data_IF_070372912949
#
_entry.id   IF_070372912949
#
_cell.length_a   1.000
_cell.length_b   1.000
_cell.length_c   1.000
_cell.angle_alpha   90.00
_cell.angle_beta   90.00
_cell.angle_gamma   90.00
#
_symmetry.space_group_name_H-M   'P 1'
#
loop_
_entity.id
_entity.type
_entity.pdbx_description
1 polymer ?
#
# COMPACT_ATOMS: atom_id res chain seq x y z
N UNK A 1 16.16 8.68 22.20
CA UNK A 1 16.15 7.62 21.04
C UNK A 1 16.23 6.50 21.18
N UNK A 2 15.56 5.89 20.51
CA UNK A 2 14.69 4.29 20.60
C UNK A 2 16.17 3.52 19.52
N UNK A 3 17.21 2.65 20.46
CA UNK A 3 18.26 1.75 19.15
C UNK A 3 17.17 0.31 19.56
N UNK A 4 17.40 -0.02 18.42
CA UNK A 4 16.27 -1.12 17.35
C UNK A 4 17.22 -1.85 16.94
N UNK A 5 16.79 -3.47 17.32
CA UNK A 5 17.75 -4.21 17.09
C UNK A 5 18.02 -5.12 15.87
N UNK A 6 17.20 -4.82 15.00
CA UNK A 6 16.87 -5.03 13.39
C UNK A 6 15.72 -3.53 12.90
N UNK A 7 15.97 -3.62 11.78
CA UNK A 7 15.33 -2.59 10.66
C UNK A 7 13.78 -2.69 11.19
N UNK A 8 13.26 -4.33 10.98
CA UNK A 8 11.22 -4.90 11.69
C UNK A 8 11.16 -3.62 12.59
N UNK A 9 12.01 -3.24 13.60
CA UNK A 9 11.06 -2.47 14.12
C UNK A 9 11.45 -1.10 14.41
N UNK A 10 11.56 -0.85 12.75
CA UNK A 10 11.63 0.56 12.50
C UNK A 10 10.06 1.09 11.45
N UNK A 11 9.01 -0.33 11.07
CA UNK A 11 8.40 -0.19 10.68
C UNK A 11 7.30 0.26 11.60
N UNK A 12 6.43 0.91 10.93
CA UNK A 12 5.16 2.26 11.13
C UNK A 12 5.88 3.32 12.08
N UNK A 13 4.95 3.85 13.10
CA UNK A 13 5.13 5.16 13.93
C UNK A 13 5.34 6.36 12.44
N UNK A 14 4.91 6.36 11.08
CA UNK A 14 5.21 7.04 10.39
C UNK A 14 4.22 8.31 10.46
N UNK A 15 4.73 9.34 10.05
CA UNK A 15 4.30 11.07 9.99
C UNK A 15 3.33 11.44 9.57
N UNK A 16 2.72 12.16 9.60
CA UNK A 16 1.43 12.66 9.07
C UNK A 16 1.87 14.12 9.23
N UNK A 17 1.90 15.02 7.65
CA UNK A 17 1.99 16.07 7.56
C UNK A 17 0.55 16.96 7.10
N UNK A 18 0.23 18.34 6.91
CA UNK A 18 -0.51 18.97 6.89
C UNK A 18 -0.45 19.51 5.78
N UNK A 19 -1.22 19.48 4.48
CA UNK A 19 -0.78 20.33 3.37
C UNK A 19 -1.15 21.89 3.40
N UNK A 20 -0.68 22.75 2.80
CA UNK A 20 -0.56 23.91 2.74
C UNK A 20 -0.99 24.87 1.31
N UNK A 21 -0.18 24.51 0.73
CA UNK A 21 -0.19 25.16 -0.85
C UNK A 21 -1.15 25.08 -1.48
N UNK A 22 -1.71 24.14 -1.85
CA UNK A 22 -3.16 24.14 -2.84
C UNK A 22 -3.95 23.59 -2.58
N UNK A 23 -4.32 23.69 -1.45
CA UNK A 23 -5.28 23.40 -0.92
C UNK A 23 -6.24 24.72 -0.92
N UNK A 24 -7.69 24.73 -1.11
CA UNK A 24 -8.95 25.97 -0.80
C UNK A 24 -8.47 26.79 0.51
N UNK A 25 -8.97 27.67 0.86
CA UNK A 25 -8.92 28.19 1.63
C UNK A 25 -10.34 27.92 2.92
N UNK A 26 -11.05 27.64 1.54
CA UNK A 26 -12.74 27.41 2.50
C UNK A 26 -12.83 25.77 2.44
N UNK A 27 -11.81 25.28 2.48
CA UNK A 27 -12.19 23.67 2.43
C UNK A 27 -11.35 22.83 4.22
N UNK A 28 -11.91 21.67 4.15
CA UNK A 28 -11.23 21.38 5.28
C UNK A 28 -9.91 21.28 5.35
N UNK A 29 -9.00 21.26 6.63
CA UNK A 29 -7.66 20.54 6.42
C UNK A 29 -7.55 19.32 5.86
N UNK A 30 -5.92 19.32 4.91
CA UNK A 30 -5.90 17.61 4.21
C UNK A 30 -4.51 17.57 4.92
N UNK A 31 -4.46 15.92 5.27
CA UNK A 31 -3.49 15.78 6.04
C UNK A 31 -3.28 14.32 5.25
N UNK A 32 -1.91 14.08 5.05
CA UNK A 32 -1.12 12.73 4.51
C UNK A 32 0.07 12.12 5.66
N UNK A 33 -1.00 10.93 5.74
CA UNK A 33 -0.12 9.77 6.45
C UNK A 33 1.04 9.46 5.30
N UNK A 34 2.64 9.55 5.63
CA UNK A 34 3.13 9.36 4.63
C UNK A 34 4.25 7.79 4.73
N UNK A 35 3.49 7.12 4.34
CA UNK A 35 3.96 5.55 4.33
C UNK A 35 5.42 5.32 3.72
N UNK A 36 5.55 6.17 3.40
CA UNK A 36 7.02 6.16 2.88
C UNK A 36 8.20 6.06 3.53
N UNK A 37 8.01 6.71 4.63
CA UNK A 37 8.81 6.79 5.75
C UNK A 37 9.15 5.28 6.56
N UNK A 38 8.54 4.03 5.50
CA UNK A 38 8.43 2.77 6.52
C UNK A 38 9.91 2.42 5.87
N UNK A 39 11.02 1.48 6.48
CA UNK A 39 12.18 1.58 6.09
C UNK A 39 12.68 0.65 4.62
N UNK A 40 11.71 0.14 3.99
CA UNK A 40 11.72 -0.05 2.57
C UNK A 40 10.33 0.94 1.67
N UNK A 41 10.20 1.87 2.33
CA UNK A 41 9.45 3.08 1.59
C UNK A 41 8.44 2.71 1.26
N UNK A 42 7.22 2.04 1.66
CA UNK A 42 6.15 1.71 1.48
C UNK A 42 5.13 1.19 2.53
N UNK A 43 4.04 1.76 2.80
CA UNK A 43 2.88 0.93 3.28
C UNK A 43 3.04 -0.49 3.16
N UNK A 44 3.47 -1.45 2.69
CA UNK A 44 3.77 -2.74 2.35
C UNK A 44 4.76 -3.52 3.20
N UNK A 45 5.56 -2.89 3.77
CA UNK A 45 6.18 -3.20 4.91
C UNK A 45 5.86 -3.27 6.00
N UNK A 46 4.75 -3.06 6.16
CA UNK A 46 3.39 -3.24 7.53
C UNK A 46 3.09 -4.65 7.39
N UNK A 47 2.55 -4.69 6.00
CA UNK A 47 1.23 -5.98 5.75
C UNK A 47 2.69 -7.48 5.47
N UNK A 48 3.82 -7.11 4.81
CA UNK A 48 4.81 -7.88 4.74
C UNK A 48 5.46 -8.46 6.07
N UNK A 49 6.04 -8.03 7.06
CA UNK A 49 5.77 -7.73 8.29
C UNK A 49 5.16 -8.68 8.83
N UNK A 50 4.00 -8.58 8.80
CA UNK A 50 3.17 -9.33 9.52
C UNK A 50 2.16 -10.61 9.00
N UNK A 51 2.55 -10.89 7.83
CA UNK A 51 2.41 -11.86 7.06
C UNK A 51 3.23 -13.02 7.19
N UNK A 52 4.48 -12.55 7.62
CA UNK A 52 5.74 -13.39 7.95
C UNK A 52 5.35 -13.60 9.60
N UNK A 53 5.23 -12.77 10.16
CA UNK A 53 4.59 -12.81 11.14
C UNK A 53 4.09 -13.78 12.61
N UNK A 54 2.81 -13.70 11.83
CA UNK A 54 1.77 -14.19 12.14
C UNK A 54 2.09 -15.90 11.36
N UNK A 55 2.65 -16.41 10.66
CA UNK A 55 3.21 -17.44 10.57
C UNK A 55 3.76 -17.75 10.86
N UNK A 56 5.13 -16.73 11.26
CA UNK A 56 6.08 -17.79 12.84
C UNK A 56 5.07 -17.81 13.95
N UNK A 57 3.74 -17.13 14.33
CA UNK A 57 3.56 -17.11 15.57
C UNK A 57 3.00 -18.67 15.37
N UNK A 58 2.10 -19.22 14.32
CA UNK A 58 1.69 -20.13 14.32
C UNK A 58 2.19 -21.85 13.65
N UNK A 59 3.51 -22.03 13.50
CA UNK A 59 4.46 -22.52 13.62
C UNK A 59 4.45 -22.63 12.27
N UNK A 60 4.47 -21.85 10.91
CA UNK A 60 4.03 -22.06 9.76
C UNK A 60 5.21 -22.23 9.10
N UNK A 61 5.89 -21.33 9.60
CA UNK A 61 7.46 -21.08 9.43
C UNK A 61 8.74 -20.69 10.46
N UNK A 62 9.79 -20.77 9.84
CA UNK A 62 10.87 -21.01 10.69
C UNK A 62 12.17 -19.91 10.19
N UNK A 63 12.98 -19.37 10.88
CA UNK A 63 14.27 -19.04 10.30
C UNK A 63 14.87 -20.06 9.54
N UNK A 64 15.19 -19.67 8.30
CA UNK A 64 15.86 -20.92 7.15
C UNK A 64 15.03 -21.05 6.32
N UNK A 65 13.59 -21.46 6.25
CA UNK A 65 12.55 -21.22 5.51
C UNK A 65 12.79 -20.30 4.44
N UNK A 66 11.65 -21.23 3.18
CA UNK A 66 11.46 -20.31 1.88
C UNK A 66 10.19 -19.32 1.63
N UNK A 67 10.35 -17.98 1.42
CA UNK A 67 9.25 -17.63 1.44
C UNK A 67 8.41 -17.34 -0.12
N UNK A 68 7.76 -17.52 -0.22
CA UNK A 68 7.38 -17.54 -1.95
C UNK A 68 5.95 -16.28 -2.28
N UNK A 69 5.99 -15.62 -3.32
CA UNK A 69 5.16 -14.34 -3.56
C UNK A 69 5.09 -14.13 -4.80
N UNK A 70 4.45 -14.43 -5.13
CA UNK A 70 4.13 -13.86 -7.06
C UNK A 70 3.02 -12.30 -6.56
N UNK A 71 4.58 -11.31 -7.06
CA UNK A 71 4.31 -10.23 -6.63
C UNK A 71 5.42 -9.27 -7.50
N UNK A 72 4.78 -8.53 -8.22
CA UNK A 72 6.13 -7.12 -8.68
C UNK A 72 6.24 -5.81 -8.26
N UNK A 73 5.40 -5.73 -6.93
CA UNK A 73 5.19 -4.23 -6.89
C UNK A 73 5.77 -4.19 -5.36
N UNK A 74 5.47 -3.40 -4.63
CA UNK A 74 5.63 -3.24 -3.35
C UNK A 74 5.80 -4.06 -1.90
N UNK A 75 4.96 -4.73 -1.95
CA UNK A 75 5.16 -6.22 -1.53
C UNK A 75 6.26 -7.09 -1.22
N UNK A 76 6.81 -7.35 -2.59
CA UNK A 76 7.74 -7.78 -2.51
C UNK A 76 8.88 -7.26 -2.44
N UNK A 77 9.32 -6.12 -2.12
CA UNK A 77 10.18 -4.98 -1.61
C UNK A 77 10.55 -5.49 0.28
N UNK A 78 8.54 -5.16 0.60
CA UNK A 78 8.74 -5.50 1.77
C UNK A 78 9.36 -7.01 2.29
N UNK A 79 8.94 -8.23 1.53
CA UNK A 79 9.12 -9.32 1.93
C UNK A 79 10.52 -9.29 1.71
N UNK A 80 11.35 -9.36 0.85
CA UNK A 80 12.65 -9.10 1.17
C UNK A 80 13.14 -8.61 1.94
N UNK A 81 13.05 -7.51 2.10
CA UNK A 81 13.86 -6.95 3.17
C UNK A 81 13.39 -7.85 4.59
N UNK A 82 12.27 -8.05 4.72
CA UNK A 82 11.66 -8.57 6.18
C UNK A 82 12.45 -10.01 6.16
N UNK A 83 12.76 -10.70 5.25
CA UNK A 83 13.17 -11.86 4.86
C UNK A 83 14.51 -12.24 5.44
N UNK A 84 15.35 -10.75 4.84
CA UNK A 84 16.93 -10.87 4.92
C UNK A 84 17.51 -10.07 6.63
N UNK A 85 16.20 -9.37 7.18
CA UNK A 85 16.27 -9.32 8.25
C UNK A 85 15.92 -10.17 9.59
N UNK A 86 14.92 -11.48 9.13
CA UNK A 86 14.78 -11.81 10.03
C UNK A 86 15.51 -13.76 9.75
N UNK A 87 16.54 -13.88 8.52
CA UNK A 87 16.72 -14.73 8.10
C UNK A 87 16.23 -16.24 7.44
N UNK A 88 14.96 -15.14 6.42
CA UNK A 88 14.19 -16.50 5.72
C UNK A 88 14.83 -16.04 4.09
N UNK A 89 14.90 -17.44 3.59
CA UNK A 89 15.34 -17.04 1.62
C UNK A 89 13.66 -16.47 1.22
N UNK A 90 13.38 -15.65 -0.01
CA UNK A 90 12.97 -15.21 -0.65
C UNK A 90 12.43 -15.64 -2.17
N UNK A 91 11.64 -16.00 -2.31
CA UNK A 91 11.87 -16.04 -4.02
C UNK A 91 10.54 -15.31 -4.31
N UNK A 92 10.90 -14.02 -5.55
CA UNK A 92 9.37 -13.14 -6.10
C UNK A 92 9.43 -13.56 -7.58
N UNK A 93 8.24 -13.98 -7.51
CA UNK A 93 7.68 -13.83 -8.72
C UNK A 93 7.02 -12.96 -9.57
N UNK A 94 7.51 -12.93 -10.59
CA UNK A 94 7.28 -12.09 -11.52
C UNK A 94 6.92 -11.84 -12.82
N UNK A 95 5.92 -11.38 -13.62
CA UNK A 95 6.30 -11.22 -15.76
C UNK A 95 7.68 -10.66 -15.92
N UNK A 96 8.45 -11.17 -16.88
CA UNK A 96 9.96 -10.29 -16.98
C UNK A 96 9.94 -8.95 -17.84
N UNK A 97 8.73 -8.28 -18.09
CA UNK A 97 8.55 -7.14 -18.40
C UNK A 97 8.73 -5.92 -17.39
N UNK A 98 9.21 -6.52 -16.05
CA UNK A 98 9.16 -5.47 -14.79
C UNK A 98 10.34 -4.78 -14.70
N UNK A 99 10.29 -3.46 -14.43
CA UNK A 99 11.57 -2.46 -14.52
C UNK A 99 12.59 -3.11 -14.01
N UNK A 100 13.72 -2.97 -14.47
CA UNK A 100 15.17 -3.33 -14.09
C UNK A 100 15.57 -2.68 -12.44
N UNK A 101 15.40 -1.62 -12.20
CA UNK A 101 15.62 -1.27 -11.11
C UNK A 101 14.90 -1.90 -9.84
N UNK A 102 13.32 -2.47 -10.25
CA UNK A 102 12.80 -3.49 -9.10
C UNK A 102 13.52 -4.96 -9.14
N UNK A 103 13.98 -5.31 -10.52
CA UNK A 103 14.82 -6.56 -9.92
C UNK A 103 15.80 -6.82 -9.28
N UNK A 104 16.58 -5.48 -9.64
CA UNK A 104 17.62 -4.86 -8.98
C UNK A 104 17.50 -4.95 -7.73
N UNK A 105 16.94 -3.89 -6.83
CA UNK A 105 16.04 -3.54 -5.44
C UNK A 105 15.83 -4.94 -4.96
N UNK A 106 15.44 -5.97 -5.70
CA UNK A 106 14.74 -7.05 -4.61
C UNK A 106 16.11 -8.18 -4.39
N UNK A 107 17.06 -8.07 -5.51
CA UNK A 107 18.40 -8.73 -5.53
C UNK A 107 19.37 -8.05 -4.63
N UNK A 108 19.47 -7.23 -4.34
CA UNK A 108 19.83 -6.41 -3.52
C UNK A 108 19.72 -6.85 -1.67
N UNK A 109 18.26 -6.98 -1.79
CA UNK A 109 17.96 -7.52 -0.22
C UNK A 109 18.20 -9.15 0.01
N UNK A 110 18.66 -10.02 -1.24
CA UNK A 110 18.79 -11.29 -1.36
C UNK A 110 17.75 -11.94 -1.94
N UNK A 111 16.84 -11.32 -2.54
CA UNK A 111 16.19 -12.29 -2.77
C UNK A 111 16.62 -12.92 -4.03
N UNK A 112 15.85 -14.05 -4.34
CA UNK A 112 15.62 -14.71 -5.73
C UNK A 112 14.47 -14.16 -6.15
N UNK A 113 14.94 -13.86 -8.14
CA UNK A 113 13.80 -13.37 -8.49
C UNK A 113 13.76 -14.20 -10.19
N UNK A 114 12.35 -14.83 -9.55
CA UNK A 114 11.78 -15.72 -10.87
C UNK A 114 11.07 -15.16 -11.77
N UNK A 115 11.71 -15.17 -13.11
CA UNK A 115 10.93 -14.50 -13.92
C UNK A 115 9.97 -15.22 -15.06
N UNK A 116 8.62 -14.44 -15.11
CA UNK A 116 7.68 -16.00 -16.16
C UNK A 116 7.03 -14.51 -17.20
N UNK A 117 6.72 -15.13 -18.74
CA UNK A 117 6.32 -15.14 -19.76
C UNK A 117 5.31 -13.72 -19.04
N UNK A 118 5.49 -12.49 -19.78
CA UNK A 118 5.00 -11.38 -19.50
C UNK A 118 2.69 -11.61 -20.58
N UNK A 119 3.22 -12.22 -21.26
CA UNK A 119 1.93 -12.80 -21.92
C UNK A 119 0.82 -13.63 -20.83
N UNK A 120 1.94 -14.26 -19.60
CA UNK A 120 0.86 -14.51 -18.96
C UNK A 120 0.33 -13.72 -17.37
N UNK A 121 0.60 -12.60 -17.62
CA UNK A 121 0.77 -11.62 -16.41
C UNK A 121 0.87 -12.34 -15.27
N UNK A 122 0.11 -11.73 -14.27
CA UNK A 122 0.13 -12.12 -12.73
C UNK A 122 -0.60 -14.04 -12.50
N UNK A 123 -1.35 -14.16 -13.58
CA UNK A 123 -1.65 -15.56 -13.20
C UNK A 123 -0.79 -16.64 -13.17
N UNK A 124 0.19 -16.55 -14.35
CA UNK A 124 1.90 -17.59 -14.86
C UNK A 124 2.22 -17.01 -13.30
N UNK A 125 2.87 -15.94 -12.86
CA UNK A 125 3.40 -15.86 -11.49
C UNK A 125 2.65 -16.84 -10.37
N UNK A 126 1.41 -16.55 -10.42
CA UNK A 126 1.03 -17.09 -9.63
C UNK A 126 0.95 -18.75 -9.42
N UNK A 127 0.46 -19.47 -11.04
CA UNK A 127 1.00 -20.47 -11.38
C UNK A 127 2.11 -21.41 -10.78
N UNK A 128 3.10 -20.03 -11.06
CA UNK A 128 4.31 -20.82 -11.00
C UNK A 128 5.07 -20.80 -9.62
N UNK A 129 4.26 -19.76 -8.49
CA UNK A 129 4.58 -20.14 -6.95
C UNK A 129 3.74 -20.98 -6.31
N UNK A 130 2.74 -21.67 -6.93
CA UNK A 130 2.43 -22.80 -6.59
C UNK A 130 3.21 -24.41 -6.73
N UNK A 131 3.75 -23.93 -8.10
CA UNK A 131 4.43 -25.03 -8.48
C UNK A 131 6.13 -24.79 -7.33
N UNK A 132 6.64 -24.19 -7.34
CA UNK A 132 8.12 -24.00 -6.80
C UNK A 132 7.82 -24.39 -4.83
N UNK A 133 6.54 -24.02 -4.39
CA UNK A 133 5.90 -24.36 -3.37
C UNK A 133 6.25 -25.78 -3.37
N UNK A 134 5.87 -27.03 -4.22
CA UNK A 134 5.52 -28.29 -4.15
C UNK A 134 7.01 -28.73 -4.48
N UNK A 135 8.06 -28.14 -5.14
CA UNK A 135 9.24 -28.91 -5.25
C UNK A 135 10.16 -28.16 -3.88
N UNK A 136 9.90 -27.45 -3.41
CA UNK A 136 10.60 -26.31 -1.81
C UNK A 136 9.86 -26.66 -0.62
N UNK A 137 10.48 -28.06 -0.18
CA UNK A 137 10.31 -28.14 1.02
C UNK A 137 10.37 -27.13 1.91
N UNK A 138 9.75 -26.87 3.32
CA UNK A 138 9.68 -25.76 4.30
C UNK A 138 9.52 -24.27 3.72
N UNK A 139 8.56 -24.26 2.85
CA UNK A 139 8.26 -22.91 2.35
C UNK A 139 6.76 -22.62 2.20
N UNK A 140 6.54 -21.02 2.14
CA UNK A 140 5.26 -20.56 2.02
C UNK A 140 5.11 -19.46 1.43
N UNK A 141 3.75 -19.51 1.44
CA UNK A 141 3.13 -18.69 0.40
C UNK A 141 2.30 -17.54 1.23
N UNK A 142 2.60 -16.01 1.49
CA UNK A 142 2.28 -15.01 2.45
C UNK A 142 0.81 -15.19 1.69
N UNK A 143 0.21 -14.88 0.44
CA UNK A 143 -1.23 -14.51 -0.08
C UNK A 143 -1.95 -13.17 0.56
N UNK A 144 -0.97 -12.04 -0.39
CA UNK A 144 -1.66 -11.05 0.47
C UNK A 144 -2.75 -10.37 -0.21
N UNK A 145 -3.69 -10.84 -0.95
CA UNK A 145 -4.88 -10.71 -0.88
C UNK A 145 -5.82 -11.73 -0.42
N UNK A 146 -5.91 -12.12 0.18
CA UNK A 146 -6.42 -13.39 0.87
C UNK A 146 -5.82 -13.25 2.38
N UNK A 147 -4.99 -13.01 2.98
CA UNK A 147 -4.26 -13.54 4.18
C UNK A 147 -4.90 -12.49 5.34
N UNK A 148 -5.60 -12.40 6.24
CA UNK A 148 -6.60 -11.77 6.81
C UNK A 148 -5.26 -10.85 8.22
N UNK A 149 -3.86 -11.36 8.16
CA UNK A 149 -3.19 -10.89 8.57
C UNK A 149 -2.27 -9.75 7.86
N UNK A 150 -2.61 -9.08 6.59
CA UNK A 150 -2.95 -7.97 6.16
C UNK A 150 -3.29 -6.88 6.38
N UNK A 151 -4.41 -7.11 6.99
CA UNK A 151 -5.78 -6.04 7.08
C UNK A 151 -5.19 -5.98 8.52
N UNK A 152 -4.71 -7.07 9.58
CA UNK A 152 -4.59 -7.12 10.91
C UNK A 152 -3.89 -6.14 11.04
N UNK A 153 -2.34 -6.12 10.63
CA UNK A 153 -1.51 -5.05 11.02
C UNK A 153 -2.33 -3.92 11.11
N UNK A 154 -2.85 -3.45 10.15
CA UNK A 154 -3.26 -1.94 9.74
C UNK A 154 -4.49 -1.53 11.40
N UNK A 155 -5.38 -2.55 11.92
CA UNK A 155 -6.36 -2.52 12.78
C UNK A 155 -5.19 -1.64 13.55
N UNK A 156 -3.92 -2.46 14.65
CA UNK A 156 -3.42 -2.65 15.19
C UNK A 156 -2.25 -1.51 15.10
N UNK A 157 -1.78 -0.65 14.04
CA UNK A 157 -1.19 0.02 13.98
C UNK A 157 -1.56 1.54 12.93
N UNK A 158 -1.44 0.91 11.94
CA UNK A 158 -1.66 2.29 10.75
C UNK A 158 -3.21 3.11 12.35
N UNK A 159 -3.98 2.49 12.06
CA UNK A 159 -5.56 3.19 12.38
C UNK A 159 -5.26 3.60 13.89
N UNK A 160 -4.46 3.52 14.92
CA UNK A 160 -4.09 3.78 16.16
C UNK A 160 -2.98 4.79 15.86
N UNK A 161 -1.83 5.19 15.01
CA UNK A 161 -1.37 5.77 15.02
C UNK A 161 -2.22 7.22 14.32
N UNK A 162 -2.83 6.80 13.25
CA UNK A 162 -3.85 8.10 12.76
C UNK A 162 -4.78 8.52 14.35
N UNK A 163 -5.30 7.81 14.58
CA UNK A 163 -6.03 8.37 16.07
C UNK A 163 -6.04 9.42 16.74
N UNK A 164 -3.74 8.71 16.86
CA UNK A 164 -3.77 9.33 17.67
C UNK A 164 -2.75 10.63 17.38
N UNK A 165 -2.51 10.93 16.40
CA UNK A 165 -1.81 11.82 15.43
C UNK A 165 -2.37 12.89 15.10
N UNK A 166 -4.25 12.52 15.62
CA UNK A 166 -5.31 13.27 15.12
C UNK A 166 -5.89 14.08 16.23
N UNK A 167 -5.08 13.30 17.38
CA UNK A 167 -5.90 14.05 18.59
C UNK A 167 -7.64 13.25 18.99
N UNK A 168 -7.41 12.42 18.35
CA UNK A 168 -8.84 11.60 17.75
C UNK A 168 -10.06 12.72 17.45
N UNK A 169 -9.64 13.20 16.61
CA UNK A 169 -10.52 14.03 16.07
C UNK A 169 -10.77 14.25 14.71
N UNK A 170 -11.24 13.08 14.00
CA UNK A 170 -11.21 13.26 12.05
C UNK A 170 -12.23 13.38 12.08
N UNK A 171 -12.78 13.86 10.68
CA UNK A 171 -14.11 13.96 9.95
C UNK A 171 -14.09 12.89 8.76
N UNK A 172 -12.86 12.65 7.79
CA UNK A 172 -12.96 11.65 6.68
C UNK A 172 -11.38 11.06 6.58
N UNK A 173 -11.41 9.94 6.29
CA UNK A 173 -10.55 8.93 5.82
C UNK A 173 -10.49 8.64 4.13
N UNK A 174 -9.54 8.59 3.73
CA UNK A 174 -9.53 8.33 2.54
C UNK A 174 -8.32 7.37 2.22
N UNK A 175 -8.51 6.05 1.36
CA UNK A 175 -7.49 5.73 1.00
C UNK A 175 -7.89 4.37 -0.70
N UNK A 176 -6.20 4.75 -1.20
CA UNK A 176 -6.83 3.65 -2.46
C UNK A 176 -6.39 2.69 -2.05
N UNK A 177 -7.26 1.78 -2.72
CA UNK A 177 -7.58 -0.43 -2.60
C UNK A 177 -6.50 -1.01 -3.47
N UNK A 178 -5.69 -1.52 -2.60
CA UNK A 178 -4.76 -2.73 -3.76
C UNK A 178 -5.31 -3.92 -2.64
N UNK A 179 -4.78 -4.44 -2.07
CA UNK A 179 -4.77 -5.73 -1.42
C UNK A 179 -6.11 -5.45 -0.95
N UNK A 180 -6.50 -4.29 -0.51
CA UNK A 180 -7.55 -4.16 0.72
C UNK A 180 -7.32 -3.97 2.05
N UNK A 181 -6.01 -4.37 2.56
CA UNK A 181 -5.59 -4.61 4.12
C UNK A 181 -5.56 -3.06 4.31
N UNK A 182 -5.03 -2.21 3.64
CA UNK A 182 -5.31 -0.65 4.26
C UNK A 182 -6.48 -0.24 4.65
N UNK A 183 -7.04 0.02 3.92
CA UNK A 183 -8.87 0.96 3.50
C UNK A 183 -9.26 -0.10 5.28
N UNK A 184 -9.32 -1.41 4.65
CA UNK A 184 -10.06 -2.17 5.32
C UNK A 184 -9.80 -2.09 6.91
N UNK A 185 -8.32 -2.94 7.46
CA UNK A 185 -7.77 -2.35 8.43
C UNK A 185 -8.18 -1.08 9.08
N UNK A 186 -7.66 0.29 8.67
CA UNK A 186 -7.93 1.57 9.27
C UNK A 186 -8.95 1.50 9.11
N UNK A 187 -9.85 1.46 8.32
CA UNK A 187 -11.11 2.48 8.60
C UNK A 187 -12.09 1.75 9.32
N UNK A 188 -11.92 -0.04 9.92
CA UNK A 188 -12.70 -0.96 10.82
C UNK A 188 -12.25 0.12 11.83
N UNK A 189 -10.92 -0.03 12.56
CA UNK A 189 -11.10 0.65 13.55
C UNK A 189 -10.73 1.79 14.47
N UNK A 190 -10.98 2.92 12.96
CA UNK A 190 -11.15 4.33 12.90
C UNK A 190 -13.08 4.62 13.19
N UNK A 191 -13.65 3.39 12.63
CA UNK A 191 -15.36 3.47 13.04
C UNK A 191 -15.82 2.71 14.10
N UNK A 192 -14.67 2.40 14.59
CA UNK A 192 -14.94 1.90 16.04
C UNK A 192 -14.84 3.20 17.18
N UNK A 193 -13.65 3.94 16.91
CA UNK A 193 -13.43 4.86 17.71
C UNK A 193 -14.34 6.43 17.38
N UNK A 194 -14.67 6.12 16.00
CA UNK A 194 -14.62 7.61 15.72
C UNK A 194 -15.99 6.90 14.52
N UNK A 195 -17.72 6.83 15.24
CA UNK A 195 -18.86 6.30 14.71
C UNK A 195 -19.31 7.15 13.42
N UNK A 196 -18.71 8.13 13.47
CA UNK A 196 -18.77 9.30 12.30
C UNK A 196 -18.41 9.55 11.43
N UNK A 197 -17.08 8.75 11.45
CA UNK A 197 -16.35 8.97 10.16
C UNK A 197 -16.78 8.82 8.98
N UNK A 198 -16.82 9.52 7.77
CA UNK A 198 -16.81 9.31 6.26
C UNK A 198 -15.85 8.42 6.02
N UNK A 199 -15.86 7.63 5.12
CA UNK A 199 -14.48 6.64 4.72
C UNK A 199 -15.00 6.68 2.90
N UNK A 200 -13.77 7.00 2.43
CA UNK A 200 -13.91 7.12 0.87
C UNK A 200 -12.55 6.03 0.40
N UNK A 201 -13.36 5.17 -0.54
CA UNK A 201 -12.50 4.38 -1.15
C UNK A 201 -12.21 4.60 -2.67
N UNK A 202 -10.68 5.24 -2.76
CA UNK A 202 -10.35 5.65 -4.37
C UNK A 202 -9.62 4.09 -5.20
N UNK A 203 -10.17 4.17 -6.58
CA UNK A 203 -10.00 3.49 -7.74
C UNK A 203 -9.89 4.22 -8.88
N UNK A 204 -8.85 3.73 -9.54
CA UNK A 204 -8.53 4.01 -11.32
C UNK A 204 -9.84 3.85 -12.10
N UNK A 205 -10.33 5.26 -12.36
CA UNK A 205 -11.27 5.58 -13.25
C UNK A 205 -11.45 4.29 -14.76
N UNK A 206 -9.83 4.25 -15.05
CA UNK A 206 -10.09 3.03 -15.82
C UNK A 206 -9.63 1.96 -15.92
N UNK A 207 -9.87 1.64 -14.11
CA UNK A 207 -10.06 0.34 -13.89
C UNK A 207 -11.03 0.25 -12.46
N UNK A 208 -12.56 0.97 -13.04
CA UNK A 208 -13.52 1.09 -12.06
C UNK A 208 -14.56 -0.56 -11.45
N UNK A 209 -13.23 -1.30 -10.60
CA UNK A 209 -13.78 -2.84 -10.61
C UNK A 209 -14.68 -2.89 -9.05
N UNK A 210 -14.15 -2.19 -8.87
CA UNK A 210 -15.00 -1.60 -6.95
C UNK A 210 -16.42 -1.26 -7.65
N UNK A 211 -16.49 -0.60 -8.30
CA UNK A 211 -17.88 -0.06 -9.27
C UNK A 211 -18.66 -0.42 -9.70
N UNK A 212 -17.99 -1.59 -9.81
CA UNK A 212 -18.75 -3.02 -10.64
C UNK A 212 -18.37 -2.58 -12.21
N UNK A 213 -17.56 -2.19 -12.80
CA UNK A 213 -16.89 -2.06 -13.92
C UNK A 213 -15.93 -2.90 -14.16
N UNK A 214 -15.33 -2.99 -15.59
CA UNK A 214 -14.17 -3.93 -15.42
C UNK A 214 -13.53 -3.61 -15.39
N UNK A 215 -12.17 -4.43 -15.60
CA UNK A 215 -10.99 -3.89 -15.58
C UNK A 215 -9.82 -3.12 -16.95
N UNK A 216 -9.49 -2.39 -16.75
CA UNK A 216 -8.85 -1.73 -17.29
C UNK A 216 -7.50 -0.89 -17.21
N UNK A 217 -6.62 -0.52 -18.10
CA UNK A 217 -5.65 -0.17 -18.04
C UNK A 217 -5.46 1.19 -17.35
N UNK A 218 -4.28 1.29 -16.50
CA UNK A 218 -4.13 2.73 -15.15
C UNK A 218 -2.61 3.15 -15.37
N UNK A 219 -2.52 4.55 -14.90
CA UNK A 219 -0.94 4.34 -14.36
C UNK A 219 -1.06 4.53 -12.65
N UNK A 220 -2.16 4.31 -11.76
CA UNK A 220 -2.45 4.11 -10.35
C UNK A 220 -1.74 2.60 -10.16
N UNK A 221 -0.48 2.40 -10.18
CA UNK A 221 0.54 1.75 -9.98
C UNK A 221 0.48 1.11 -8.23
N UNK A 222 -0.19 0.26 -8.02
CA UNK A 222 0.23 -0.89 -6.83
C UNK A 222 -1.81 -0.64 -6.33
N UNK A 223 -2.73 -0.45 -7.20
CA UNK A 223 -3.90 -0.41 -6.97
C UNK A 223 -4.71 -0.86 -8.35
N UNK A 224 -5.77 -1.20 -7.74
CA UNK A 224 -7.08 -2.19 -8.49
C UNK A 224 -6.58 -3.43 -9.37
N UNK A 225 -5.91 -4.39 -9.16
CA UNK A 225 -5.40 -5.82 -9.25
C UNK A 225 -6.15 -5.93 -10.25
N UNK A 226 -7.61 -5.93 -10.70
CA UNK A 226 -8.24 -6.27 -11.96
C UNK A 226 -9.45 -7.47 -10.96
N UNK A 227 -9.82 -7.46 -9.87
CA UNK A 227 -10.37 -8.22 -9.01
C UNK A 227 -10.96 -7.25 -7.20
N UNK A 228 -11.88 -7.84 -6.98
CA UNK A 228 -12.40 -7.23 -5.44
C UNK A 228 -11.30 -8.22 -4.40
N UNK A 229 -10.10 -8.06 -4.16
CA UNK A 229 -9.51 -8.73 -2.73
C UNK A 229 -10.67 -9.04 -1.34
N UNK A 230 -10.39 -10.52 -1.80
CA UNK A 230 -10.60 -10.94 0.09
C UNK A 230 -11.08 -10.56 1.27
N UNK A 231 -9.29 -9.48 1.30
CA UNK A 231 -9.26 -8.84 2.44
C UNK A 231 -9.90 -7.45 2.25
N UNK A 232 -10.61 -6.98 1.40
CA UNK A 232 -11.03 -5.88 1.35
C UNK A 232 -12.75 -6.03 1.84
N UNK A 233 -12.74 -5.77 2.90
CA UNK A 233 -14.30 -5.09 3.21
C UNK A 233 -14.99 -4.16 2.63
N UNK A 234 -16.22 -4.92 1.82
CA UNK A 234 -16.94 -3.43 1.31
C UNK A 234 -17.67 -2.73 1.92
N UNK A 235 -17.93 -2.84 2.79
CA UNK A 235 -18.74 -2.07 3.98
C UNK A 235 -18.46 -1.26 4.22
N UNK A 236 -16.91 -1.01 4.60
CA UNK A 236 -15.99 0.03 5.24
C UNK A 236 -16.08 1.07 4.69
N UNK A 237 -16.35 1.50 3.80
CA UNK A 237 -16.30 3.01 3.01
C UNK A 237 -17.80 3.25 2.82
N UNK A 238 -18.15 4.63 2.63
CA UNK A 238 -19.13 5.28 2.67
C UNK A 238 -18.80 5.57 0.57
N UNK A 239 -17.94 5.83 0.25
CA UNK A 239 -17.98 5.94 -1.13
C UNK A 239 -16.91 5.26 -2.05
N UNK A 240 -16.94 5.06 -3.35
CA UNK A 240 -16.26 5.13 -4.22
C UNK A 240 -15.95 6.07 -5.11
N UNK A 241 -14.62 6.34 -5.20
CA UNK A 241 -13.88 7.62 -5.80
C UNK A 241 -13.51 7.33 -6.96
N UNK A 242 -13.74 7.12 -8.29
CA UNK A 242 -13.06 7.14 -9.51
C UNK A 242 -12.05 8.55 -9.93
N UNK A 243 -10.72 8.25 -9.44
CA UNK A 243 -9.62 8.89 -9.91
C UNK A 243 -9.18 8.61 -11.33
N UNK A 244 -9.53 9.73 -12.17
CA UNK A 244 -8.15 9.60 -13.47
C UNK A 244 -7.25 9.62 -13.32
N UNK A 245 -5.78 9.20 -14.39
CA UNK A 245 -4.51 9.16 -14.69
C UNK A 245 -4.01 10.53 -14.17
N UNK A 246 -4.81 11.39 -15.08
CA UNK A 246 -3.98 12.85 -15.02
C UNK A 246 -4.56 13.67 -14.23
N UNK A 247 -5.98 13.01 -13.39
CA UNK A 247 -5.87 14.34 -12.16
C UNK A 247 -4.63 13.46 -11.19
N UNK A 248 -4.69 12.51 -11.10
CA UNK A 248 -3.48 11.52 -9.81
C UNK A 248 -2.51 12.26 -9.97
N UNK A 249 -1.72 11.82 -11.45
CA UNK A 249 -0.22 12.68 -11.52
C UNK A 249 -0.33 14.35 -11.66
N UNK A 250 -1.00 14.67 -11.95
CA UNK A 250 -1.17 16.07 -11.68
C UNK A 250 -1.06 16.32 -10.16
N UNK A 251 -1.95 16.18 -9.15
CA UNK A 251 -1.88 16.17 -7.89
C UNK A 251 -0.22 15.94 -7.39
N UNK A 252 0.25 14.57 -7.82
CA UNK A 252 1.11 13.90 -7.19
C UNK A 252 2.37 15.07 -8.12
N UNK A 253 2.60 15.75 -8.87
CA UNK A 253 3.66 16.72 -9.48
C UNK A 253 3.33 17.82 -8.34
N UNK A 254 2.11 17.81 -8.21
CA UNK A 254 1.74 19.66 -7.25
C UNK A 254 2.81 19.31 -6.02
N UNK A 255 2.16 17.84 -5.22
CA UNK A 255 2.77 17.43 -3.73
C UNK A 255 4.41 17.75 -3.87
N UNK A 256 5.15 17.46 -4.56
CA UNK A 256 6.43 17.16 -5.08
C UNK A 256 6.79 18.84 -5.30
N UNK A 257 6.18 19.64 -6.28
CA UNK A 257 6.73 21.07 -6.42
C UNK A 257 6.35 21.68 -5.65
N UNK A 258 5.26 21.94 -4.97
CA UNK A 258 4.94 22.48 -3.84
C UNK A 258 4.73 22.66 -2.59
N UNK A 259 4.77 20.68 -2.03
CA UNK A 259 5.11 20.47 -0.50
C UNK A 259 6.48 19.85 -0.68
N UNK A 260 6.91 19.85 -1.76
CA UNK A 260 7.82 18.68 -1.42
C UNK A 260 8.04 17.40 -0.87
N UNK A 261 6.85 16.86 -1.20
CA UNK A 261 6.27 15.12 -0.96
C UNK A 261 6.63 14.38 -2.34
N UNK A 262 7.72 14.08 -2.58
CA UNK A 262 7.64 13.40 -3.45
C UNK A 262 7.29 11.62 -3.36
N UNK A 263 6.02 11.60 -3.75
CA UNK A 263 5.15 10.06 -3.70
C UNK A 263 5.30 9.75 -4.70
N UNK A 264 4.34 8.49 -4.97
CA UNK A 264 3.85 7.87 -6.20
C UNK A 264 2.52 8.00 -6.86
N UNK A 265 2.57 7.93 -7.79
CA UNK A 265 1.20 8.03 -8.46
C UNK A 265 -0.08 7.73 -7.57
N UNK A 266 -0.74 6.42 -6.47
CA UNK A 266 -1.79 6.27 -5.81
C UNK A 266 -1.73 6.96 -4.29
N UNK A 267 -0.64 7.67 -4.17
CA UNK A 267 -0.62 9.00 -3.21
C UNK A 267 -1.29 10.21 -4.27
N UNK A 268 -0.69 10.48 -5.14
CA UNK A 268 -1.70 11.79 -5.84
C UNK A 268 -3.03 11.85 -6.31
N UNK A 269 -3.44 10.17 -6.61
CA UNK A 269 -5.15 9.76 -6.53
C UNK A 269 -5.24 10.03 -4.75
N UNK A 270 -4.83 9.63 -4.10
CA UNK A 270 -5.29 9.55 -2.01
C UNK A 270 -5.95 10.77 -1.90
N UNK A 271 -4.77 11.73 -2.27
CA UNK A 271 -4.99 13.43 -2.09
C UNK A 271 -6.02 14.03 -2.78
N UNK A 272 -5.64 13.68 -3.86
CA UNK A 272 -6.91 14.21 -5.54
C UNK A 272 -8.36 14.09 -4.48
N UNK A 273 -8.47 12.88 -4.19
CA UNK A 273 -9.33 12.51 -3.45
C UNK A 273 -9.96 13.17 -2.30
N UNK A 274 -8.82 12.95 -1.02
CA UNK A 274 -8.89 14.18 -0.21
C UNK A 274 -9.43 15.54 -0.27
N UNK A 275 -8.62 15.91 -1.42
CA UNK A 275 -8.86 17.46 -1.39
C UNK A 275 -10.86 17.68 -1.92
N UNK A 276 -11.25 16.44 -2.83
CA UNK A 276 -12.39 16.92 -3.29
C UNK A 276 -13.65 16.62 -1.92
N UNK A 277 -12.97 15.67 -1.37
CA UNK A 277 -14.04 15.25 0.45
C UNK A 277 -13.74 16.87 0.53
N UNK A 278 -12.42 17.49 1.27
CA UNK A 278 -12.16 18.60 1.63
C UNK A 278 -13.07 19.83 1.71
N UNK A 279 -13.06 19.97 -0.08
CA UNK A 279 -14.38 21.26 -0.27
C UNK A 279 -15.33 21.04 -0.06
N UNK A 280 -16.07 19.51 0.29
CA UNK A 280 -17.24 19.18 0.60
C UNK A 280 -18.02 19.42 1.99
N UNK A 281 -16.85 19.19 2.87
CA UNK A 281 -16.69 19.12 3.73
C UNK A 281 -16.96 20.83 4.79
N UNK A 282 -15.73 21.75 4.01
CA UNK A 282 -15.65 23.02 4.28
C UNK A 282 -14.52 23.27 5.39
N UNK A 283 -14.66 24.45 5.99
CA UNK A 283 -13.38 24.96 7.01
C UNK A 283 -13.69 24.58 7.94
N UNK A 284 -12.72 24.17 8.77
CA UNK A 284 -12.73 23.73 10.38
C UNK A 284 -13.57 22.02 10.42
N UNK A 285 -12.94 21.51 9.52
CA UNK A 285 -13.13 19.87 8.77
C UNK A 285 -11.66 18.96 8.97
N UNK A 286 -11.29 17.82 9.22
CA UNK A 286 -10.46 17.28 9.19
C UNK A 286 -10.48 16.22 8.29
N UNK A 287 -9.43 16.04 7.18
CA UNK A 287 -9.55 14.49 5.69
C UNK A 287 -8.28 14.38 6.05
N UNK A 288 -7.79 13.17 6.42
CA UNK A 288 -6.65 12.33 6.18
C UNK A 288 -6.44 11.41 4.99
N UNK A 289 -5.48 11.36 4.38
CA UNK A 289 -5.73 10.12 3.16
C UNK A 289 -4.09 9.81 3.35
N UNK A 290 -3.83 8.58 3.21
CA UNK A 290 -2.72 7.34 2.68
C UNK A 290 -1.82 7.75 1.52
N UNK A 291 -0.78 8.32 2.10
CA UNK A 291 0.29 8.71 0.74
C UNK A 291 1.57 7.23 0.96
N UNK A 292 1.02 5.97 -0.15
CA UNK A 292 1.85 4.08 0.12
C UNK A 292 3.00 4.16 -0.06
N UNK A 293 3.82 5.26 -1.17
CA UNK A 293 5.23 4.76 -1.06
C UNK A 293 5.92 6.01 -1.75
N UNK A 294 7.02 6.07 -1.90
CA UNK A 294 7.87 6.89 -2.43
C UNK A 294 7.83 7.28 -3.94
N UNK A 295 7.86 8.49 -4.32
CA UNK A 295 7.87 8.32 -5.95
C UNK A 295 9.26 8.12 -6.44
N UNK A 296 10.25 8.28 -5.87
CA UNK A 296 11.59 7.88 -6.34
C UNK A 296 11.79 6.48 -7.28
N UNK A 297 10.59 5.79 -7.13
CA UNK A 297 10.40 4.35 -7.85
C UNK A 297 9.73 4.54 -9.13
N UNK A 298 9.40 6.02 -9.26
CA UNK A 298 8.53 5.94 -10.80
C UNK A 298 9.16 6.77 -11.57
N UNK A 299 10.40 7.35 -11.35
CA UNK A 299 11.22 8.44 -12.02
C UNK A 299 11.82 7.90 -13.32
N UNK A 300 12.05 6.79 -13.40
CA UNK A 300 12.28 6.50 -14.70
C UNK A 300 10.89 5.96 -15.79
N UNK A 301 9.83 6.26 -15.30
CA UNK A 301 8.75 5.95 -15.78
C UNK A 301 8.06 6.98 -16.59
N UNK A 302 8.95 8.31 -16.35
CA UNK A 302 8.18 10.06 -16.86
C UNK A 302 6.96 10.10 -16.75
N UNK A 303 6.69 9.59 -15.52
CA UNK A 303 5.54 10.51 -14.36
C UNK A 303 5.80 11.51 -14.18
N UNK A 304 6.97 12.25 -13.93
CA UNK A 304 7.36 13.92 -13.23
C UNK A 304 7.40 14.78 -14.12
N UNK A 305 7.67 14.83 -15.32
CA UNK A 305 8.02 15.36 -16.54
C UNK A 305 6.57 16.55 -16.69
#
# INVERSE_FOLDING_TARGET
MKVCENVTELIGDTPVVRLSKFIPEDAADVYVKLEMFNPSRSVKDRAAYNLIHIAEEHGLIKPGDTIIEPTSGNTGIGLAMNAAAKGYKAILIMPDNMSKERINLLKAYGAEVVLTPAEQRMPGAIAKAVELQKEIPNSFIPQQFENPANPNIHRYTTALEIYEQMDGELDAFVATAGTGGTITGTGETLKEKLPNLYIAVVEPKGSPVLSGGVPGPHKLVGTSPGFIPKNLNTEVYNEIMQIADEEALTTMRNLARQEGLLVGPSSGASVYAAIMIAKRLGAGKKVLCIAPDTGERYLSMGLFE
#
